data_IF_595406981008
#
_entry.id   IF_595406981008
#
_cell.length_a   1.000
_cell.length_b   1.000
_cell.length_c   1.000
_cell.angle_alpha   90.00
_cell.angle_beta   90.00
_cell.angle_gamma   90.00
#
_symmetry.space_group_name_H-M   'P 1'
#
loop_
_entity.id
_entity.type
_entity.pdbx_description
1 polymer ?
#
# COMPACT_ATOMS: atom_id res chain seq x y z
N UNK A 1 36.03 -62.92 -8.60
CA UNK A 1 36.47 -62.77 -9.36
C UNK A 1 37.04 -61.13 -9.99
N UNK A 2 37.90 -61.19 -9.95
CA UNK A 2 38.94 -60.45 -9.97
C UNK A 2 38.68 -58.84 -10.89
N UNK A 3 38.66 -57.76 -10.82
CA UNK A 3 39.58 -56.77 -11.16
C UNK A 3 39.75 -55.08 -10.68
N UNK A 4 40.65 -54.93 -10.50
CA UNK A 4 41.72 -53.47 -10.30
C UNK A 4 41.08 -52.72 -11.38
N UNK A 5 40.70 -51.67 -11.02
CA UNK A 5 41.28 -50.16 -11.18
C UNK A 5 41.89 -48.91 -10.24
N UNK A 6 42.86 -48.91 -10.42
CA UNK A 6 44.12 -48.17 -9.49
C UNK A 6 43.85 -46.52 -10.47
N UNK A 7 43.55 -45.38 -9.91
CA UNK A 7 44.51 -44.58 -10.15
C UNK A 7 44.75 -43.48 -8.48
N UNK A 8 46.08 -43.68 -7.51
CA UNK A 8 46.37 -42.83 -6.76
C UNK A 8 46.74 -41.88 -7.45
N UNK A 9 46.44 -40.36 -7.02
CA UNK A 9 47.49 -39.45 -6.79
C UNK A 9 47.18 -38.67 -5.36
N UNK A 10 48.28 -39.34 -4.41
CA UNK A 10 48.59 -38.14 -3.71
C UNK A 10 48.75 -36.66 -3.01
N UNK A 11 47.66 -36.72 -1.69
CA UNK A 11 48.11 -35.52 -0.50
C UNK A 11 49.62 -35.31 -0.37
N UNK A 12 50.67 -34.42 0.28
CA UNK A 12 50.08 -33.05 0.79
C UNK A 12 50.02 -31.91 0.92
N UNK A 13 49.95 -30.88 1.93
CA UNK A 13 50.78 -30.27 2.50
C UNK A 13 50.73 -28.57 2.41
N UNK A 14 50.15 -27.97 3.15
CA UNK A 14 49.87 -26.67 3.99
C UNK A 14 50.61 -25.33 3.62
N UNK A 15 50.40 -24.45 2.94
CA UNK A 15 50.95 -22.87 3.32
C UNK A 15 49.77 -22.75 4.28
N UNK A 16 50.27 -21.64 5.73
CA UNK A 16 49.72 -20.94 6.35
C UNK A 16 50.10 -19.78 5.35
N UNK A 17 49.71 -18.40 5.52
CA UNK A 17 50.23 -16.97 5.88
C UNK A 17 49.02 -16.33 5.80
N UNK A 18 49.52 -16.00 7.55
CA UNK A 18 48.79 -15.12 8.43
C UNK A 18 49.93 -14.07 7.90
N UNK A 19 49.02 -12.55 7.81
CA UNK A 19 49.69 -11.37 7.44
C UNK A 19 48.11 -10.65 7.51
N UNK A 20 48.37 -9.69 8.69
CA UNK A 20 47.15 -8.70 9.03
C UNK A 20 47.73 -7.86 8.30
N UNK A 21 46.60 -6.08 8.54
CA UNK A 21 46.27 -5.38 8.25
C UNK A 21 46.39 -4.64 6.86
N UNK A 22 45.10 -3.84 6.66
CA UNK A 22 44.38 -2.52 7.03
C UNK A 22 43.00 -2.68 6.59
N UNK A 23 42.22 -1.84 7.43
CA UNK A 23 41.06 -1.77 7.15
C UNK A 23 41.07 -1.30 5.84
N UNK A 24 39.79 -1.24 5.51
CA UNK A 24 38.49 -0.59 4.54
C UNK A 24 37.36 -1.45 3.59
N UNK A 25 36.48 -0.98 4.10
CA UNK A 25 35.67 -1.11 3.20
C UNK A 25 34.04 -1.53 3.73
N UNK A 26 33.68 -0.52 4.61
CA UNK A 26 32.38 -0.69 5.07
C UNK A 26 31.27 -0.19 4.38
N UNK A 27 30.98 -0.97 3.27
CA UNK A 27 29.49 -0.52 2.85
C UNK A 27 28.83 -1.41 1.96
N UNK A 28 29.44 -2.89 2.11
CA UNK A 28 28.37 -3.59 1.09
C UNK A 28 28.07 -4.32 1.69
N UNK A 29 27.76 -4.81 2.88
CA UNK A 29 26.70 -5.59 3.82
C UNK A 29 25.48 -4.59 4.44
N UNK A 30 25.63 -3.51 4.24
CA UNK A 30 24.57 -2.92 4.05
C UNK A 30 23.80 -2.46 3.15
N UNK A 31 23.90 -2.69 1.45
CA UNK A 31 23.28 -2.86 0.44
C UNK A 31 22.59 -4.17 -0.01
N UNK A 32 23.15 -5.33 0.81
CA UNK A 32 22.56 -6.50 0.87
C UNK A 32 21.53 -6.60 1.92
N UNK A 33 21.58 -6.27 2.58
CA UNK A 33 20.40 -6.33 3.89
C UNK A 33 19.24 -4.92 3.43
N UNK A 34 19.28 -4.35 2.57
CA UNK A 34 18.87 -3.43 2.26
C UNK A 34 18.13 -4.24 0.76
N UNK A 35 18.44 -4.71 0.10
CA UNK A 35 18.00 -5.48 -1.01
C UNK A 35 17.02 -6.51 -0.76
N UNK A 36 17.54 -7.45 0.74
CA UNK A 36 16.32 -8.56 0.91
C UNK A 36 15.33 -7.65 1.50
N UNK A 37 15.28 -6.41 2.09
CA UNK A 37 13.90 -5.88 2.04
C UNK A 37 13.35 -5.16 1.27
N UNK A 38 13.92 -5.00 -0.33
CA UNK A 38 13.09 -4.51 -1.37
C UNK A 38 12.83 -5.94 -2.53
N UNK A 39 12.04 -7.03 -1.19
CA UNK A 39 11.58 -7.86 -2.27
C UNK A 39 10.09 -6.85 -3.32
N UNK A 40 10.28 -6.02 -3.46
CA UNK A 40 8.96 -5.62 -4.19
C UNK A 40 8.23 -6.56 -4.75
N UNK A 41 7.00 -6.56 -4.02
CA UNK A 41 5.83 -8.14 -4.88
C UNK A 41 5.81 -7.53 -5.94
N UNK A 42 5.49 -8.34 -7.00
CA UNK A 42 4.74 -8.36 -8.03
C UNK A 42 3.44 -7.79 -8.56
N UNK A 43 2.71 -7.80 -7.47
CA UNK A 43 1.64 -6.86 -7.40
C UNK A 43 2.02 -5.63 -6.73
N UNK A 44 2.79 -4.90 -5.63
CA UNK A 44 3.01 -3.67 -5.72
C UNK A 44 3.75 -3.09 -7.27
N UNK A 45 4.27 -3.71 -8.06
CA UNK A 45 5.39 -3.37 -8.89
C UNK A 45 4.09 -3.46 -10.19
N UNK A 46 3.26 -4.13 -10.03
CA UNK A 46 2.06 -4.09 -11.05
C UNK A 46 1.16 -2.84 -10.53
N UNK A 47 0.97 -2.21 -9.46
CA UNK A 47 0.16 -1.63 -8.94
C UNK A 47 0.71 0.03 -9.25
N UNK A 48 1.76 0.28 -9.22
CA UNK A 48 3.22 1.32 -9.38
C UNK A 48 2.73 1.49 -11.26
N UNK A 49 2.88 0.39 -11.43
CA UNK A 49 2.85 0.72 -13.33
C UNK A 49 1.63 1.28 -13.44
N UNK A 50 0.63 0.32 -12.83
CA UNK A 50 -0.84 0.75 -13.64
C UNK A 50 -1.29 2.18 -13.21
N UNK A 51 -0.44 2.55 -12.04
CA UNK A 51 -1.06 4.14 -11.06
C UNK A 51 -0.21 5.03 -12.25
N UNK A 52 1.11 4.57 -12.73
CA UNK A 52 1.47 5.96 -13.57
C UNK A 52 1.49 5.74 -14.89
N UNK A 53 0.27 5.00 -15.26
CA UNK A 53 -0.34 4.97 -16.87
C UNK A 53 -1.18 5.59 -16.75
N UNK A 54 -1.96 6.18 -15.68
CA UNK A 54 -2.89 7.42 -15.64
C UNK A 54 -2.61 8.40 -16.07
N UNK A 55 -3.67 9.04 -16.84
CA UNK A 55 -3.10 10.36 -17.60
C UNK A 55 -3.39 11.62 -16.78
N UNK A 56 -2.41 12.61 -16.88
CA UNK A 56 -2.29 13.77 -15.51
C UNK A 56 -3.14 15.29 -16.42
N UNK A 57 -4.54 15.06 -15.78
CA UNK A 57 -5.25 16.31 -16.50
C UNK A 57 -5.34 17.49 -15.59
N UNK A 58 -4.86 18.75 -16.16
CA UNK A 58 -4.18 19.74 -14.90
C UNK A 58 -5.19 20.28 -15.01
N UNK A 59 -6.70 19.95 -15.53
CA UNK A 59 -8.06 20.40 -15.03
C UNK A 59 -8.61 19.76 -14.05
N UNK A 60 -8.41 18.69 -13.81
CA UNK A 60 -9.08 17.38 -12.91
C UNK A 60 -7.93 16.66 -12.24
N UNK A 61 -8.18 17.10 -11.02
CA UNK A 61 -7.04 16.17 -10.35
C UNK A 61 -7.85 15.17 -9.99
N UNK A 62 -8.21 13.99 -10.92
CA UNK A 62 -8.56 12.97 -10.42
C UNK A 62 -7.24 11.66 -10.06
N UNK A 63 -7.81 10.97 -9.13
CA UNK A 63 -6.56 10.44 -8.21
C UNK A 63 -6.55 9.10 -9.07
N UNK A 64 -6.03 8.12 -9.58
CA UNK A 64 -5.68 6.94 -10.32
C UNK A 64 -6.21 5.82 -8.89
N UNK A 65 -7.00 5.23 -9.43
CA UNK A 65 -7.94 3.66 -8.13
C UNK A 65 -7.47 2.56 -9.63
N UNK A 66 -7.14 1.73 -9.47
CA UNK A 66 -6.94 0.40 -10.11
C UNK A 66 -8.12 -0.83 -9.60
N UNK A 67 -8.69 -1.25 -10.77
CA UNK A 67 -9.60 -2.43 -10.25
C UNK A 67 -8.48 -3.50 -9.89
N UNK A 68 -9.40 -4.31 -9.05
CA UNK A 68 -8.55 -5.42 -8.66
C UNK A 68 -8.43 -6.56 -9.56
N UNK A 69 -9.98 -6.85 -10.49
CA UNK A 69 -9.91 -7.32 -11.99
C UNK A 69 -8.86 -6.85 -12.54
N UNK A 70 -8.39 -6.32 -12.92
CA UNK A 70 -7.02 -5.43 -13.91
C UNK A 70 -5.61 -5.82 -13.04
N UNK A 71 -5.72 -6.32 -11.76
CA UNK A 71 -4.19 -6.71 -11.27
C UNK A 71 -4.60 -8.08 -11.41
N UNK A 72 -5.47 -8.67 -11.13
CA UNK A 72 -5.40 -10.15 -11.50
C UNK A 72 -5.65 -10.82 -13.03
N UNK A 73 -5.60 -9.73 -13.88
CA UNK A 73 -5.07 -10.13 -15.57
C UNK A 73 -3.51 -9.75 -15.88
N UNK A 74 -2.70 -8.61 -14.23
CA UNK A 74 -1.79 -8.74 -14.88
C UNK A 74 -0.45 -9.12 -13.76
N UNK A 75 -1.06 -10.04 -12.83
CA UNK A 75 -0.48 -11.24 -11.60
C UNK A 75 -1.09 -12.34 -11.94
N UNK A 76 -0.14 -13.29 -11.93
CA UNK A 76 -0.52 -14.69 -12.63
C UNK A 76 -1.26 -15.06 -11.04
N UNK A 77 -0.97 -15.16 -10.54
CA UNK A 77 -1.10 -15.72 -8.85
C UNK A 77 -1.80 -15.21 -8.21
N UNK A 78 -3.66 -15.65 -8.38
CA UNK A 78 -4.56 -14.27 -7.65
C UNK A 78 -4.26 -14.73 -6.01
N UNK A 79 -4.31 -16.03 -5.63
CA UNK A 79 -3.97 -16.26 -4.50
C UNK A 79 -2.98 -15.35 -3.78
N UNK A 80 -1.97 -15.09 -4.43
CA UNK A 80 -0.71 -14.48 -3.78
C UNK A 80 -1.01 -12.92 -3.96
N UNK A 81 -1.92 -12.55 -4.69
CA UNK A 81 -2.11 -10.82 -4.98
C UNK A 81 -3.13 -10.98 -3.63
N UNK A 82 -4.10 -11.58 -3.57
CA UNK A 82 -5.05 -11.27 -2.56
C UNK A 82 -4.17 -11.21 -1.16
N UNK A 83 -3.36 -12.20 -0.67
CA UNK A 83 -2.52 -12.16 0.86
C UNK A 83 -1.49 -11.05 0.63
N UNK A 84 -0.99 -10.78 -0.44
CA UNK A 84 -0.39 -9.10 -0.72
C UNK A 84 -0.81 -7.93 -0.34
N UNK A 85 -2.30 -7.86 -1.13
CA UNK A 85 -2.88 -6.63 -1.00
C UNK A 85 -3.67 -6.85 0.46
N UNK A 86 -3.84 -7.92 0.99
CA UNK A 86 -4.13 -8.21 2.32
C UNK A 86 -2.69 -7.49 3.32
N UNK A 87 -1.60 -7.76 3.16
CA UNK A 87 -0.51 -7.28 3.65
C UNK A 87 -0.62 -6.00 3.83
N UNK A 88 -0.57 -5.13 2.45
CA UNK A 88 -0.60 -3.62 1.96
C UNK A 88 -1.69 -3.08 2.91
N UNK A 89 -2.76 -4.23 2.69
CA UNK A 89 -3.80 -2.93 3.47
C UNK A 89 -3.69 -3.00 4.86
N UNK A 90 -2.61 -3.85 5.55
CA UNK A 90 -2.16 -3.79 7.03
C UNK A 90 -1.32 -2.80 7.28
N UNK A 91 -0.44 -2.72 6.19
CA UNK A 91 0.57 -1.79 6.57
C UNK A 91 0.22 -0.12 6.09
N UNK A 92 -1.26 0.29 5.69
CA UNK A 92 -1.48 1.38 5.32
C UNK A 92 -1.33 1.75 4.05
N UNK A 93 -0.03 0.94 3.13
CA UNK A 93 0.16 1.41 1.80
C UNK A 93 -0.80 1.76 0.85
N UNK A 94 -2.11 0.68 0.95
CA UNK A 94 -3.20 0.61 0.03
C UNK A 94 -4.46 0.70 0.82
N UNK A 95 -5.54 1.63 -0.07
CA UNK A 95 -6.83 1.59 0.28
C UNK A 95 -7.54 0.96 -0.59
N UNK A 96 -8.80 -0.17 -0.12
CA UNK A 96 -9.51 -0.93 -0.88
C UNK A 96 -10.94 -0.61 -0.89
N UNK A 97 -11.54 -0.48 -1.95
CA UNK A 97 -12.96 -0.07 -1.58
C UNK A 97 -14.04 -0.88 -2.66
N UNK A 98 -15.08 -1.21 -1.72
CA UNK A 98 -16.41 -2.28 -2.79
C UNK A 98 -16.77 -1.47 -3.61
N UNK A 99 -16.85 -1.66 -5.31
CA UNK A 99 -17.56 -1.09 -6.05
C UNK A 99 -18.84 -2.02 -6.32
N UNK A 100 -20.11 -0.97 -6.31
CA UNK A 100 -21.34 -1.77 -6.41
C UNK A 100 -22.18 -2.20 -7.76
N UNK A 101 -20.71 -1.90 -8.66
CA UNK A 101 -20.99 -2.41 -9.92
C UNK A 101 -21.09 -4.04 -10.17
N UNK A 102 -22.32 -4.22 -10.63
CA UNK A 102 -22.78 -5.82 -10.26
C UNK A 102 -21.76 -7.10 -10.38
N UNK A 103 -20.73 -6.80 -10.33
CA UNK A 103 -19.91 -7.96 -10.16
C UNK A 103 -18.93 -7.80 -9.24
N UNK A 104 -19.08 -7.17 -7.90
CA UNK A 104 -18.49 -7.33 -6.62
C UNK A 104 -17.09 -7.39 -6.86
N UNK A 105 -16.41 -5.93 -7.94
CA UNK A 105 -15.33 -5.67 -7.99
C UNK A 105 -14.74 -4.86 -6.74
N UNK A 106 -13.62 -4.89 -6.49
CA UNK A 106 -12.76 -3.86 -5.85
C UNK A 106 -11.87 -2.93 -6.21
N UNK A 107 -12.10 -1.53 -5.83
CA UNK A 107 -11.30 0.00 -6.24
C UNK A 107 -9.90 -0.51 -5.56
N UNK A 108 -8.64 -0.11 -5.88
CA UNK A 108 -7.44 -0.33 -5.06
C UNK A 108 -6.97 1.14 -5.08
N UNK A 109 -6.86 1.85 -4.22
CA UNK A 109 -5.98 2.92 -4.44
C UNK A 109 -4.67 3.06 -3.47
N UNK A 110 -3.71 3.84 -3.96
CA UNK A 110 -2.41 4.64 -2.85
C UNK A 110 -3.29 5.24 -1.61
N UNK A 111 -3.03 4.82 -0.36
CA UNK A 111 -3.01 5.92 0.99
C UNK A 111 -2.75 7.32 0.82
N UNK A 112 -1.38 7.45 0.32
CA UNK A 112 -0.77 8.34 -0.18
C UNK A 112 -1.92 9.27 -1.04
N UNK A 113 -2.03 8.54 -2.48
CA UNK A 113 -3.38 9.21 -2.95
C UNK A 113 -4.32 9.83 -2.84
N UNK A 114 -5.27 9.07 -1.69
CA UNK A 114 -6.30 9.08 -1.11
C UNK A 114 -6.23 10.11 0.13
N UNK A 115 -4.94 10.26 0.58
CA UNK A 115 -5.21 11.46 1.90
C UNK A 115 -4.72 12.60 0.68
N UNK A 116 -4.13 12.93 -0.08
CA UNK A 116 -3.79 14.04 -1.18
C UNK A 116 -5.30 14.45 -1.64
N UNK A 117 -6.15 13.55 -2.03
CA UNK A 117 -7.76 13.79 -2.35
C UNK A 117 -8.59 14.34 -1.35
N UNK A 118 -8.24 13.95 -0.21
CA UNK A 118 -8.72 14.78 1.05
C UNK A 118 -8.23 16.16 1.49
N UNK A 119 -6.69 16.44 1.22
CA UNK A 119 -6.26 17.46 1.64
C UNK A 119 -6.45 18.68 0.20
N UNK A 120 -6.91 17.89 -0.90
CA UNK A 120 -7.48 18.88 -2.15
C UNK A 120 -9.03 19.01 -1.84
N UNK A 121 -9.33 18.18 -1.31
CA UNK A 121 -11.37 18.69 -1.35
C UNK A 121 -10.99 19.95 0.23
N UNK A 122 -10.47 19.65 1.66
CA UNK A 122 -10.14 20.83 2.44
C UNK A 122 -10.37 21.88 1.95
N UNK A 123 -8.97 21.76 1.47
CA UNK A 123 -8.35 23.10 0.60
C UNK A 123 -9.39 23.85 -0.19
N UNK A 124 -10.05 23.05 -1.18
CA UNK A 124 -11.33 23.90 -1.95
C UNK A 124 -12.78 24.12 -0.74
N UNK A 125 -12.90 23.11 0.05
CA UNK A 125 -14.20 23.82 0.88
C UNK A 125 -13.46 24.77 1.99
N UNK A 126 -12.11 25.39 2.19
CA UNK A 126 -12.00 26.27 3.17
C UNK A 126 -12.17 27.66 1.93
N UNK A 127 -11.81 27.58 0.80
CA UNK A 127 -12.15 28.49 -0.27
C UNK A 127 -13.20 29.04 0.02
N UNK A 128 -14.45 28.08 -0.10
CA UNK A 128 -15.69 28.43 -0.02
C UNK A 128 -16.05 28.60 1.43
N UNK A 129 -15.48 29.13 2.59
CA UNK A 129 -15.85 29.33 4.00
C UNK A 129 -17.13 28.28 4.00
N UNK A 130 -16.48 26.83 4.01
CA UNK A 130 -17.22 25.93 4.74
C UNK A 130 -17.35 25.64 6.19
N UNK A 131 -18.18 25.12 6.81
CA UNK A 131 -17.69 25.23 8.13
C UNK A 131 -17.65 23.78 8.34
N UNK A 132 -17.25 23.31 9.50
CA UNK A 132 -16.87 22.08 9.92
C UNK A 132 -15.89 21.10 9.48
N UNK A 133 -14.80 21.84 8.81
CA UNK A 133 -13.87 21.14 8.14
C UNK A 133 -13.20 19.98 9.00
N UNK A 134 -13.23 20.00 10.76
CA UNK A 134 -12.62 19.48 11.36
C UNK A 134 -13.31 18.21 11.35
N UNK A 135 -14.40 17.89 10.69
CA UNK A 135 -14.78 16.03 10.51
C UNK A 135 -14.02 15.57 9.53
N UNK A 136 -13.05 16.29 8.63
CA UNK A 136 -11.73 15.56 7.57
C UNK A 136 -10.85 15.33 8.75
N UNK A 137 -10.42 15.64 9.56
CA UNK A 137 -8.86 15.36 10.31
C UNK A 137 -9.19 14.39 11.17
N UNK A 138 -10.73 14.48 11.85
CA UNK A 138 -11.66 13.52 12.48
C UNK A 138 -11.72 11.98 11.70
N UNK A 139 -11.96 12.02 10.80
CA UNK A 139 -11.53 10.90 9.42
C UNK A 139 -10.73 10.49 9.28
N UNK A 140 -9.64 11.04 9.22
CA UNK A 140 -8.22 10.95 8.63
C UNK A 140 -7.77 9.91 10.05
N UNK A 141 -7.61 10.60 11.58
CA UNK A 141 -7.02 10.41 12.50
C UNK A 141 -7.95 9.18 13.04
N UNK A 142 -8.98 9.07 13.23
CA UNK A 142 -9.94 8.15 13.68
C UNK A 142 -10.36 6.94 12.90
N UNK A 143 -11.16 7.21 11.92
CA UNK A 143 -11.64 6.33 11.10
C UNK A 143 -10.44 5.44 10.06
N UNK A 144 -9.34 6.45 9.45
CA UNK A 144 -8.24 5.65 8.31
C UNK A 144 -8.06 5.06 9.31
N UNK A 145 -7.17 5.63 10.42
CA UNK A 145 -6.35 4.34 11.91
C UNK A 145 -6.80 2.93 12.24
N UNK A 146 -8.17 3.46 12.82
CA UNK A 146 -8.94 2.55 12.95
C UNK A 146 -9.69 1.44 11.97
N UNK A 147 -9.87 1.73 11.28
CA UNK A 147 -10.68 1.01 10.17
C UNK A 147 -9.90 0.89 9.14
N UNK A 148 -9.38 -0.21 9.28
CA UNK A 148 -8.65 -0.65 7.65
C UNK A 148 -9.82 -1.62 6.92
N UNK A 149 -10.98 -1.99 7.04
CA UNK A 149 -11.81 -2.50 6.07
C UNK A 149 -12.52 -1.69 5.10
N UNK A 150 -12.82 -1.86 3.87
CA UNK A 150 -13.29 -1.49 2.66
C UNK A 150 -14.78 -0.81 2.88
N UNK A 151 -15.59 -1.11 4.04
CA UNK A 151 -16.75 -0.48 4.37
C UNK A 151 -17.07 -0.10 5.48
N UNK A 152 -17.69 1.25 6.00
CA UNK A 152 -18.07 1.53 7.43
C UNK A 152 -19.43 1.47 7.44
N UNK A 153 -20.37 1.21 8.32
CA UNK A 153 -21.75 0.84 8.91
C UNK A 153 -21.89 1.96 9.45
N UNK A 154 -22.69 2.72 8.92
CA UNK A 154 -23.28 4.15 9.70
C UNK A 154 -23.20 4.35 11.15
N UNK A 155 -23.70 3.48 11.92
CA UNK A 155 -23.69 3.16 13.13
C UNK A 155 -22.30 3.43 14.21
N UNK A 156 -21.35 2.51 13.21
CA UNK A 156 -19.76 2.23 13.55
C UNK A 156 -18.55 3.86 12.93
N UNK A 157 -19.50 4.17 12.04
CA UNK A 157 -18.62 5.51 11.29
C UNK A 157 -19.33 7.09 12.52
N UNK A 158 -20.48 6.77 12.94
CA UNK A 158 -20.51 7.94 13.64
C UNK A 158 -20.00 7.73 14.85
N UNK A 159 -19.88 6.59 15.56
CA UNK A 159 -19.53 6.23 16.80
C UNK A 159 -17.60 6.61 16.87
N UNK A 160 -16.83 5.89 15.54
CA UNK A 160 -15.45 6.59 15.56
C UNK A 160 -15.59 7.91 15.40
N UNK A 161 -16.75 8.98 14.77
CA UNK A 161 -16.22 9.94 14.53
C UNK A 161 -16.71 10.88 15.80
N UNK A 162 -17.09 10.40 16.99
CA UNK A 162 -18.13 11.16 17.90
C UNK A 162 -16.94 10.64 19.18
N UNK A 163 -15.70 10.31 18.89
CA UNK A 163 -14.82 9.86 19.53
C UNK A 163 -13.91 11.42 20.10
N UNK A 164 -13.99 12.16 19.09
CA UNK A 164 -13.51 13.93 19.64
C UNK A 164 -14.36 14.70 19.55
N UNK A 165 -16.14 14.51 19.13
CA UNK A 165 -16.69 15.62 18.67
C UNK A 165 -18.58 15.11 18.62
N UNK A 166 -19.13 15.86 19.36
CA UNK A 166 -20.75 15.83 18.93
C UNK A 166 -21.32 15.53 16.89
N UNK A 167 -20.84 14.35 16.70
CA UNK A 167 -21.51 14.00 14.91
C UNK A 167 -22.68 14.10 15.19
N UNK A 168 -23.26 15.15 14.10
CA UNK A 168 -24.11 15.66 13.36
C UNK A 168 -24.31 14.56 11.76
N UNK A 169 -25.65 14.09 11.23
CA UNK A 169 -25.87 13.40 9.87
C UNK A 169 -24.59 14.80 8.98
N UNK A 170 -24.83 16.09 9.19
CA UNK A 170 -24.63 17.53 8.26
C UNK A 170 -23.16 16.61 8.19
N UNK A 171 -22.46 16.49 9.03
CA UNK A 171 -21.00 16.29 9.28
C UNK A 171 -20.93 14.97 7.94
N UNK A 172 -21.59 13.58 7.98
CA UNK A 172 -21.79 12.10 7.01
C UNK A 172 -21.77 12.77 6.01
N UNK A 173 -23.21 13.48 5.91
CA UNK A 173 -23.71 14.61 4.54
C UNK A 173 -22.58 15.19 3.80
N UNK A 174 -21.16 16.07 4.73
CA UNK A 174 -20.41 16.96 4.17
C UNK A 174 -19.70 15.17 3.45
N UNK A 175 -18.94 14.52 4.44
CA UNK A 175 -17.94 13.65 3.20
C UNK A 175 -18.26 12.97 2.03
N UNK A 176 -19.81 12.69 2.34
CA UNK A 176 -20.51 12.15 1.22
C UNK A 176 -20.52 13.39 -0.29
N UNK A 177 -21.14 14.12 0.40
CA UNK A 177 -20.84 15.34 -0.79
C UNK A 177 -19.24 15.68 -1.14
N UNK A 178 -18.54 15.62 -0.69
CA UNK A 178 -16.86 15.71 -0.53
C UNK A 178 -16.30 14.87 -1.28
N UNK A 179 -17.15 13.57 -1.61
CA UNK A 179 -16.49 12.58 -2.39
C UNK A 179 -15.82 11.25 -1.95
N UNK A 180 -15.36 11.39 -0.41
CA UNK A 180 -14.64 10.73 0.14
C UNK A 180 -15.69 9.36 0.65
N UNK A 181 -16.77 9.64 1.31
CA UNK A 181 -17.37 8.06 1.74
C UNK A 181 -18.16 8.46 -0.18
N UNK A 182 -19.01 6.77 -0.42
CA UNK A 182 -19.57 6.38 -0.98
C UNK A 182 -20.88 5.47 0.10
N UNK A 183 -22.41 5.88 -0.37
CA UNK A 183 -23.24 5.44 0.62
C UNK A 183 -23.47 4.04 -0.28
N UNK A 184 -23.44 2.92 0.20
CA UNK A 184 -24.01 1.90 -0.16
C UNK A 184 -25.66 1.43 0.46
#
# INVERSE_FOLDING_TARGET
MNKDTNSDSSKPKKRRRDEEIEAESSSSDRTLSLEENLTFSDTLVALRIMRAQFPHIDKVSIRPFILQSQLYSSVNDRTQVDRELESLRRERVLRVFKLNTGQDDHAIMFLDDYLNQIECVVKRMEEKKQVNLEVFEWFQTHVLDSKLEPSVGHEELCSLLSIVGKVKDEHISLLINAGILVSE
#
